data_IF_701070215821
#
_entry.id   IF_701070215821
#
_cell.length_a   1.000
_cell.length_b   1.000
_cell.length_c   1.000
_cell.angle_alpha   90.00
_cell.angle_beta   90.00
_cell.angle_gamma   90.00
#
_symmetry.space_group_name_H-M   'P 1'
#
loop_
_entity.id
_entity.type
_entity.pdbx_description
1 polymer ?
#
# COMPACT_ATOMS: atom_id res chain seq x y z
N UNK A 1 -8.27 -36.39 13.92
CA UNK A 1 -7.81 -35.80 13.92
C UNK A 1 -8.49 -35.20 12.78
N UNK A 2 -8.77 -35.59 11.09
CA UNK A 2 -8.96 -34.78 10.23
C UNK A 2 -10.44 -34.85 10.30
N UNK A 3 -11.56 -35.37 11.02
CA UNK A 3 -12.98 -35.50 11.76
C UNK A 3 -13.14 -33.96 12.31
N UNK A 4 -12.15 -33.66 13.51
CA UNK A 4 -11.90 -32.80 14.05
C UNK A 4 -11.58 -31.39 13.51
N UNK A 5 -10.83 -31.32 12.69
CA UNK A 5 -10.08 -30.42 11.69
C UNK A 5 -11.35 -29.85 11.11
N UNK A 6 -12.04 -30.92 10.24
CA UNK A 6 -12.89 -30.62 9.43
C UNK A 6 -14.23 -29.28 10.27
N UNK A 7 -14.53 -29.85 11.53
CA UNK A 7 -15.45 -28.76 11.97
C UNK A 7 -14.80 -27.78 12.47
N UNK A 8 -13.72 -27.35 12.50
CA UNK A 8 -12.90 -25.98 12.35
C UNK A 8 -12.86 -25.18 11.39
N UNK A 9 -12.60 -25.63 10.29
CA UNK A 9 -12.29 -25.37 9.33
C UNK A 9 -13.87 -24.83 8.54
N UNK A 10 -14.58 -25.48 8.68
CA UNK A 10 -15.47 -25.52 8.46
C UNK A 10 -16.60 -23.91 9.44
N UNK A 11 -16.27 -23.50 10.59
CA UNK A 11 -16.47 -23.17 11.47
C UNK A 11 -15.54 -21.07 11.12
N UNK A 12 -14.61 -21.67 10.58
CA UNK A 12 -13.71 -20.62 9.75
C UNK A 12 -14.04 -20.28 8.83
N UNK A 13 -14.77 -21.00 7.50
CA UNK A 13 -15.78 -20.45 6.77
C UNK A 13 -16.30 -19.92 7.01
N UNK A 14 -17.39 -20.35 7.62
CA UNK A 14 -18.60 -19.28 8.55
C UNK A 14 -18.05 -17.89 8.76
N UNK A 15 -17.00 -17.85 9.93
CA UNK A 15 -16.77 -16.36 10.09
C UNK A 15 -16.30 -16.20 9.17
N UNK A 16 -15.46 -15.86 8.15
CA UNK A 16 -14.92 -15.59 6.97
C UNK A 16 -16.22 -15.05 5.76
N UNK A 17 -17.33 -15.32 6.12
CA UNK A 17 -18.15 -14.85 4.91
C UNK A 17 -19.07 -13.37 5.73
N UNK A 18 -18.10 -12.19 5.50
CA UNK A 18 -18.33 -11.15 5.31
C UNK A 18 -18.62 -10.36 3.90
N UNK A 19 -19.65 -9.37 4.32
CA UNK A 19 -19.86 -8.21 3.48
C UNK A 19 -18.50 -8.01 1.80
N UNK A 20 -17.61 -7.96 2.49
CA UNK A 20 -16.36 -7.89 1.54
C UNK A 20 -15.70 -9.08 1.35
N UNK A 21 -15.63 -10.12 1.62
CA UNK A 21 -15.78 -11.59 1.44
C UNK A 21 -16.38 -11.40 0.28
N UNK A 22 -17.58 -11.67 0.67
CA UNK A 22 -18.52 -11.70 -0.81
C UNK A 22 -18.06 -10.85 -1.83
N UNK A 23 -17.88 -9.60 -1.82
CA UNK A 23 -17.53 -8.60 -2.74
C UNK A 23 -16.95 -8.75 -3.30
N UNK A 24 -15.48 -9.27 -2.68
CA UNK A 24 -14.04 -9.92 -3.73
C UNK A 24 -14.20 -11.45 -3.88
N UNK A 25 -15.10 -11.97 -3.67
CA UNK A 25 -14.96 -13.44 -5.07
C UNK A 25 -15.84 -13.02 -5.51
N UNK A 26 -17.11 -12.25 -5.67
CA UNK A 26 -17.84 -11.83 -6.91
C UNK A 26 -17.15 -10.82 -7.55
N UNK A 27 -16.31 -9.93 -7.54
CA UNK A 27 -15.31 -8.92 -8.06
C UNK A 27 -14.26 -9.95 -9.05
N UNK A 28 -14.01 -10.80 -8.29
CA UNK A 28 -12.66 -12.00 -8.87
C UNK A 28 -13.46 -13.07 -10.36
N UNK A 29 -14.73 -13.44 -9.62
CA UNK A 29 -15.25 -14.06 -11.03
C UNK A 29 -15.63 -12.96 -11.83
N UNK A 30 -16.09 -12.05 -11.95
CA UNK A 30 -15.76 -10.61 -13.27
C UNK A 30 -14.70 -10.34 -13.50
N UNK A 31 -13.56 -10.23 -12.97
CA UNK A 31 -12.70 -10.21 -13.71
C UNK A 31 -11.48 -11.20 -14.13
N UNK A 32 -11.93 -12.43 -13.50
CA UNK A 32 -10.93 -14.07 -14.34
C UNK A 32 -12.20 -15.12 -14.42
N UNK A 33 -12.76 -14.82 -14.95
CA UNK A 33 -14.04 -15.75 -15.40
C UNK A 33 -13.61 -17.25 -15.73
N UNK A 34 -12.55 -17.23 -16.38
CA UNK A 34 -12.02 -18.63 -17.29
C UNK A 34 -10.96 -18.90 -16.39
N UNK A 35 -10.18 -18.07 -15.43
CA UNK A 35 -8.75 -18.30 -15.10
C UNK A 35 -9.00 -19.52 -13.53
N UNK A 36 -7.88 -20.02 -12.91
CA UNK A 36 -8.55 -21.04 -11.99
C UNK A 36 -8.26 -20.14 -10.53
N UNK A 37 -7.66 -19.04 -10.31
CA UNK A 37 -7.70 -17.97 -9.38
C UNK A 37 -9.49 -18.00 -9.04
N UNK A 38 -9.95 -17.68 -9.43
CA UNK A 38 -11.62 -17.51 -9.61
C UNK A 38 -12.48 -18.40 -9.37
N UNK A 39 -11.93 -19.63 -9.44
CA UNK A 39 -12.55 -21.23 -8.98
C UNK A 39 -11.88 -22.04 -8.06
N UNK A 40 -10.82 -21.72 -7.60
CA UNK A 40 -9.87 -22.11 -6.62
C UNK A 40 -9.51 -21.34 -5.13
N UNK A 41 -10.56 -20.75 -5.21
CA UNK A 41 -10.62 -19.93 -3.47
C UNK A 41 -9.54 -20.78 -2.54
N UNK A 42 -8.88 -20.49 -1.57
CA UNK A 42 -8.08 -21.31 -0.70
C UNK A 42 -8.89 -21.97 0.62
N UNK A 43 -9.82 -21.53 0.83
CA UNK A 43 -10.92 -22.11 1.84
C UNK A 43 -11.39 -23.03 1.50
N UNK A 44 -11.80 -23.34 -0.03
CA UNK A 44 -12.32 -24.41 -1.05
C UNK A 44 -13.72 -24.80 -1.05
N UNK A 45 -14.34 -25.48 -1.08
CA UNK A 45 -15.77 -26.09 -1.28
C UNK A 45 -16.54 -27.17 0.00
N UNK A 46 -17.79 -26.11 0.15
CA UNK A 46 -18.02 -27.33 1.60
C UNK A 46 -18.40 -28.85 1.37
N UNK A 47 -18.76 -29.31 0.05
CA UNK A 47 -18.73 -30.64 -0.05
C UNK A 47 -17.54 -31.00 -0.71
N UNK A 48 -16.35 -30.29 -0.58
CA UNK A 48 -15.13 -31.25 -0.62
C UNK A 48 -14.51 -31.00 0.67
N UNK A 49 -14.73 -30.03 1.44
CA UNK A 49 -13.99 -30.04 3.04
C UNK A 49 -14.92 -31.01 3.51
N UNK A 50 -16.53 -31.42 3.51
CA UNK A 50 -16.85 -32.54 3.82
C UNK A 50 -16.83 -33.92 3.90
N UNK A 51 -16.68 -34.23 2.15
CA UNK A 51 -16.19 -35.64 1.84
C UNK A 51 -14.64 -35.77 1.35
N UNK A 52 -13.69 -34.85 1.78
CA UNK A 52 -12.34 -35.15 1.15
C UNK A 52 -12.06 -36.41 3.24
N UNK A 53 -11.43 -37.56 2.29
CA UNK A 53 -10.84 -38.43 3.46
C UNK A 53 -9.34 -38.60 3.09
N UNK A 54 -8.78 -39.20 4.40
CA UNK A 54 -6.98 -39.39 4.47
C UNK A 54 -6.42 -39.55 3.58
N UNK A 55 -7.23 -40.55 2.37
CA UNK A 55 -6.23 -40.92 1.53
C UNK A 55 -6.06 -39.84 0.38
N UNK A 56 -6.70 -38.75 0.37
CA UNK A 56 -6.58 -37.41 -0.88
C UNK A 56 -5.82 -36.41 0.26
N UNK A 57 -5.76 -35.89 1.48
CA UNK A 57 -4.94 -35.63 2.07
C UNK A 57 -3.21 -35.91 1.86
N UNK A 58 -3.25 -37.38 2.33
CA UNK A 58 -1.97 -37.74 2.10
C UNK A 58 -1.39 -37.74 1.04
N UNK A 59 -2.34 -37.80 -0.45
CA UNK A 59 -1.63 -37.42 -1.77
C UNK A 59 -1.73 -36.49 -2.39
N UNK A 60 -1.93 -35.33 -1.84
CA UNK A 60 -1.85 -33.83 -1.85
C UNK A 60 -0.39 -34.02 -1.36
N UNK A 61 -0.15 -34.42 -0.16
CA UNK A 61 0.77 -34.39 0.62
C UNK A 61 2.16 -34.77 -0.01
N UNK A 62 2.03 -35.54 -0.37
CA UNK A 62 3.05 -36.83 -0.50
C UNK A 62 3.29 -35.94 -2.22
N UNK A 63 2.21 -35.80 -3.12
CA UNK A 63 2.64 -34.88 -4.00
C UNK A 63 3.39 -33.45 -4.14
N UNK A 64 3.15 -32.39 -3.12
CA UNK A 64 3.67 -31.17 -3.00
C UNK A 64 4.62 -30.79 -2.12
N UNK A 65 4.40 -31.41 -0.62
CA UNK A 65 5.46 -31.25 -0.01
C UNK A 65 6.76 -32.12 0.05
N UNK A 66 7.44 -31.37 -1.26
CA UNK A 66 8.96 -32.23 -1.45
C UNK A 66 10.09 -31.63 -1.09
N UNK A 67 11.07 -31.97 -0.82
CA UNK A 67 12.67 -30.99 -1.01
C UNK A 67 12.67 -30.27 -1.68
N UNK A 68 12.58 -30.59 -3.39
CA UNK A 68 12.60 -29.24 -4.44
C UNK A 68 11.48 -28.83 -4.41
N UNK A 69 10.45 -28.79 -3.80
CA UNK A 69 9.74 -27.73 -3.55
C UNK A 69 9.46 -26.93 -2.24
N UNK A 70 10.49 -27.10 -1.42
CA UNK A 70 10.09 -26.26 -0.36
C UNK A 70 11.84 -25.56 0.00
N UNK A 71 11.34 -24.36 0.40
CA UNK A 71 12.55 -23.31 0.91
C UNK A 71 12.22 -22.99 2.49
N UNK A 72 13.35 -22.83 3.09
CA UNK A 72 13.80 -22.35 4.76
C UNK A 72 14.47 -21.45 4.62
N UNK A 73 14.07 -20.48 5.01
CA UNK A 73 14.24 -18.76 5.68
C UNK A 73 14.70 -18.48 6.65
N UNK A 74 16.02 -18.83 7.39
CA UNK A 74 16.46 -18.03 8.35
C UNK A 74 16.73 -16.67 8.60
N UNK A 75 16.49 -15.94 9.80
CA UNK A 75 17.08 -14.57 9.43
C UNK A 75 17.29 -14.29 11.21
N UNK A 76 18.40 -13.80 11.49
CA UNK A 76 18.65 -13.82 12.94
C UNK A 76 19.74 -13.48 13.16
N UNK A 77 20.68 -13.51 14.43
CA UNK A 77 22.02 -13.69 15.40
C UNK A 77 22.27 -15.10 15.50
N UNK A 78 22.90 -15.84 14.68
CA UNK A 78 23.31 -16.95 14.49
C UNK A 78 24.50 -17.19 13.54
N UNK A 79 25.37 -18.26 14.21
CA UNK A 79 26.41 -18.81 13.07
C UNK A 79 25.94 -19.18 12.08
N UNK A 80 25.96 -19.40 11.10
CA UNK A 80 25.47 -19.72 9.37
C UNK A 80 25.96 -21.28 9.09
N UNK A 81 27.08 -21.33 10.07
CA UNK A 81 27.46 -22.82 9.66
C UNK A 81 27.37 -24.28 10.55
N UNK A 82 26.88 -23.67 12.06
CA UNK A 82 25.80 -24.61 12.98
C UNK A 82 24.65 -24.39 12.53
N UNK A 83 23.71 -23.70 11.82
CA UNK A 83 22.99 -23.76 10.87
C UNK A 83 22.77 -24.98 9.74
N UNK A 84 23.91 -24.36 9.15
CA UNK A 84 23.71 -25.08 8.12
C UNK A 84 23.80 -27.08 8.37
N UNK A 85 25.05 -27.17 9.55
CA UNK A 85 25.08 -28.33 10.34
C UNK A 85 23.75 -28.97 10.37
N UNK A 86 22.97 -28.15 11.24
CA UNK A 86 21.98 -28.70 11.84
C UNK A 86 20.73 -28.92 10.73
N UNK A 87 20.63 -27.85 9.44
CA UNK A 87 19.45 -28.07 8.71
C UNK A 87 20.02 -29.71 8.19
N UNK A 88 21.06 -29.80 7.63
CA UNK A 88 21.22 -31.21 7.23
C UNK A 88 21.35 -32.34 8.10
N UNK A 89 21.66 -31.82 9.06
CA UNK A 89 21.13 -33.43 10.01
C UNK A 89 19.68 -33.65 10.03
N UNK A 90 19.09 -32.33 9.75
CA UNK A 90 17.46 -32.82 9.95
C UNK A 90 16.77 -33.38 9.35
N UNK A 91 16.86 -32.21 7.59
CA UNK A 91 16.15 -32.44 6.52
C UNK A 91 17.21 -33.30 5.66
N UNK A 92 18.50 -33.92 5.39
CA UNK A 92 19.08 -34.97 4.13
C UNK A 92 18.37 -35.73 4.13
N UNK A 93 17.74 -36.08 5.24
CA UNK A 93 17.00 -37.76 5.38
C UNK A 93 15.53 -37.24 4.22
N UNK A 94 15.22 -35.81 4.13
CA UNK A 94 13.95 -35.76 3.40
C UNK A 94 14.03 -36.28 1.39
N UNK A 95 13.10 -37.00 0.88
CA UNK A 95 13.29 -37.74 -0.41
C UNK A 95 11.67 -37.49 -1.00
N UNK A 96 11.44 -36.99 -1.73
CA UNK A 96 10.32 -37.05 -2.79
C UNK A 96 9.45 -37.90 -2.67
N UNK A 97 7.85 -38.17 -2.59
CA UNK A 97 7.18 -39.23 -2.28
C UNK A 97 6.04 -39.50 -3.18
N UNK A 98 6.10 -38.42 -4.48
CA UNK A 98 5.71 -38.83 -5.76
C UNK A 98 6.49 -38.26 -7.05
N UNK A 99 5.86 -38.66 -8.09
CA UNK A 99 6.23 -37.64 -9.31
C UNK A 99 6.55 -36.31 -9.08
N UNK A 100 7.28 -35.63 -9.73
CA UNK A 100 6.90 -33.81 -10.05
C UNK A 100 6.27 -33.60 -10.61
N UNK A 101 5.35 -33.03 -10.36
CA UNK A 101 3.98 -32.10 -11.00
C UNK A 101 4.43 -30.68 -11.38
N UNK A 102 4.07 -30.31 -12.92
CA UNK A 102 4.27 -28.84 -12.93
C UNK A 102 3.19 -28.11 -12.13
N UNK A 103 3.39 -26.56 -12.11
CA UNK A 103 2.83 -25.98 -11.50
C UNK A 103 1.14 -25.65 -12.48
N UNK A 104 0.15 -25.90 -12.06
CA UNK A 104 -1.36 -25.71 -12.76
C UNK A 104 -1.29 -24.34 -13.60
N UNK A 105 -1.85 -24.25 -14.85
CA UNK A 105 -1.90 -23.32 -16.09
C UNK A 105 -2.92 -22.43 -15.15
N UNK A 106 -2.82 -21.02 -14.76
CA UNK A 106 -3.50 -20.18 -14.36
C UNK A 106 -4.50 -20.27 -15.38
N UNK A 107 -4.94 -20.58 -15.96
CA UNK A 107 -6.17 -20.42 -17.68
C UNK A 107 -5.99 -19.12 -18.24
N UNK A 108 -7.56 -18.62 -18.75
CA UNK A 108 -7.14 -17.59 -19.71
C UNK A 108 -7.94 -16.58 -19.20
N UNK A 109 -7.41 -15.01 -19.89
CA UNK A 109 -7.68 -13.74 -19.30
C UNK A 109 -8.27 -13.38 -20.64
N UNK A 110 -9.50 -12.90 -20.82
CA UNK A 110 -9.69 -12.89 -22.37
C UNK A 110 -10.44 -11.37 -22.16
N UNK A 111 -10.16 -10.46 -21.36
CA UNK A 111 -11.70 -9.16 -21.69
C UNK A 111 -11.45 -8.44 -22.68
N UNK A 112 -12.37 -7.57 -23.40
CA UNK A 112 -12.21 -6.73 -24.72
C UNK A 112 -13.35 -6.02 -24.40
N UNK A 113 -13.31 -4.97 -25.25
CA UNK A 113 -14.07 -3.30 -24.86
C UNK A 113 -14.90 -3.34 -23.78
N UNK A 114 -15.23 -2.26 -23.31
CA UNK A 114 -15.80 -1.47 -21.99
C UNK A 114 -17.21 -2.55 -21.62
N UNK A 115 -16.45 -3.11 -20.15
CA UNK A 115 -17.62 -4.19 -19.42
C UNK A 115 -17.64 -3.44 -18.02
N UNK A 116 -18.79 -3.37 -17.44
CA UNK A 116 -19.02 -2.87 -16.37
C UNK A 116 -19.79 -3.53 -15.55
N UNK A 117 -19.65 -3.72 -14.16
CA UNK A 117 -19.84 -4.55 -13.45
C UNK A 117 -20.61 -3.73 -12.12
N UNK A 118 -21.09 -4.31 -11.61
CA UNK A 118 -22.41 -3.87 -10.18
C UNK A 118 -22.50 -4.96 -9.57
N UNK A 119 -22.15 -4.63 -8.18
CA UNK A 119 -22.29 -5.80 -6.91
C UNK A 119 -22.52 -4.79 -5.72
N UNK A 120 -24.38 -4.96 -5.44
CA UNK A 120 -24.65 -4.31 -4.24
C UNK A 120 -24.29 -5.35 -2.79
N UNK A 121 -23.72 -4.17 -2.34
CA UNK A 121 -23.77 -5.24 -0.84
C UNK A 121 -24.20 -4.34 0.70
N UNK A 122 -25.34 -4.36 0.82
CA UNK A 122 -26.23 -3.78 1.76
C UNK A 122 -25.36 -3.40 3.15
N UNK A 123 -24.42 -4.49 3.78
CA UNK A 123 -23.76 -4.61 4.51
C UNK A 123 -22.37 -3.81 4.82
N UNK A 124 -22.08 -3.16 3.46
CA UNK A 124 -20.86 -2.39 3.22
C UNK A 124 -21.41 -0.89 4.01
N UNK A 125 -20.22 -0.43 4.57
CA UNK A 125 -20.29 0.75 5.15
C UNK A 125 -19.56 1.91 3.86
N UNK A 126 -19.24 1.40 2.86
CA UNK A 126 -18.85 2.40 1.63
C UNK A 126 -19.13 1.83 -0.06
N UNK A 127 -18.92 2.62 -0.44
CA UNK A 127 -18.71 2.07 -1.98
C UNK A 127 -17.86 2.10 -2.79
N UNK A 128 -17.52 1.44 -3.51
CA UNK A 128 -15.62 1.24 -3.95
C UNK A 128 -15.81 0.90 -5.58
N UNK A 129 -15.33 2.32 -6.11
CA UNK A 129 -15.67 2.36 -7.92
C UNK A 129 -14.21 2.32 -8.04
N UNK A 130 -13.89 1.30 -9.51
CA UNK A 130 -12.71 0.97 -10.34
C UNK A 130 -12.37 0.99 -11.54
N UNK A 131 -11.65 1.39 -12.11
CA UNK A 131 -11.45 1.07 -13.23
C UNK A 131 -9.90 0.43 -13.57
N UNK A 132 -10.33 -0.32 -14.29
CA UNK A 132 -8.85 -1.66 -14.62
C UNK A 132 -8.94 -2.29 -16.13
N UNK A 133 -7.40 -2.77 -15.81
CA UNK A 133 -6.75 -3.47 -17.00
C UNK A 133 -6.32 -4.91 -16.67
N UNK A 134 -6.30 -6.04 -16.92
CA UNK A 134 -6.06 -6.81 -16.86
C UNK A 134 -5.46 -7.88 -18.18
N UNK A 135 -4.13 -8.26 -18.31
CA UNK A 135 -3.76 -9.36 -19.24
C UNK A 135 -3.10 -10.55 -18.79
N UNK A 136 -2.78 -11.57 -19.30
CA UNK A 136 -1.89 -12.73 -19.28
C UNK A 136 -0.65 -12.45 -19.97
N UNK A 137 0.24 -12.69 -18.91
CA UNK A 137 1.90 -12.34 -19.33
C UNK A 137 2.29 -13.64 -19.34
N UNK A 138 3.77 -13.68 -20.03
CA UNK A 138 4.39 -14.91 -19.45
C UNK A 138 5.67 -14.49 -18.44
N UNK A 139 5.56 -15.72 -17.85
CA UNK A 139 6.76 -15.57 -16.65
C UNK A 139 7.98 -14.99 -17.22
N UNK A 140 8.77 -14.04 -17.01
CA UNK A 140 9.67 -12.95 -16.76
C UNK A 140 11.00 -13.49 -16.15
N UNK A 141 12.16 -13.15 -16.28
CA UNK A 141 13.49 -13.61 -15.63
C UNK A 141 13.39 -11.73 -15.34
N UNK A 142 13.70 -11.66 -13.59
CA UNK A 142 14.13 -10.64 -13.00
C UNK A 142 15.41 -10.26 -14.10
N UNK A 143 15.67 -9.00 -14.74
CA UNK A 143 16.01 -8.39 -14.99
C UNK A 143 16.65 -6.64 -14.66
N UNK A 144 17.87 -5.85 -15.04
CA UNK A 144 17.95 -4.91 -15.07
C UNK A 144 16.48 -4.18 -16.00
N UNK A 145 16.94 -4.51 -17.09
CA UNK A 145 16.09 -4.04 -18.13
C UNK A 145 14.15 -4.23 -17.79
N UNK A 146 14.09 -5.48 -17.03
CA UNK A 146 12.91 -5.25 -16.54
C UNK A 146 12.19 -4.43 -15.07
N UNK A 147 13.26 -4.25 -14.48
CA UNK A 147 13.83 -3.14 -13.08
C UNK A 147 13.05 -1.59 -13.59
N UNK A 148 13.50 -1.34 -14.80
CA UNK A 148 13.66 0.14 -15.30
C UNK A 148 12.46 0.03 -15.97
N UNK A 149 11.96 -0.81 -16.78
CA UNK A 149 10.78 -0.77 -16.83
C UNK A 149 9.02 -0.91 -15.68
N UNK A 150 9.50 -1.45 -14.69
CA UNK A 150 8.77 -1.24 -13.71
C UNK A 150 8.61 -0.28 -12.74
N UNK A 151 10.28 0.31 -13.27
CA UNK A 151 10.19 2.00 -12.06
C UNK A 151 9.49 2.94 -12.80
N UNK A 152 9.65 2.76 -14.53
CA UNK A 152 9.02 3.51 -15.09
C UNK A 152 7.62 3.94 -14.87
N UNK A 153 7.10 2.81 -14.49
CA UNK A 153 5.26 2.29 -14.47
C UNK A 153 4.94 3.18 -12.79
N UNK A 154 6.02 2.39 -11.64
CA UNK A 154 5.71 2.88 -10.40
C UNK A 154 5.86 4.08 -10.28
N UNK A 155 6.83 5.37 -11.27
CA UNK A 155 6.67 6.71 -11.02
C UNK A 155 5.54 6.92 -12.01
N UNK A 156 4.95 6.57 -12.97
CA UNK A 156 3.77 7.51 -13.48
C UNK A 156 2.59 7.16 -12.47
N UNK A 157 2.33 5.60 -11.93
CA UNK A 157 1.21 5.87 -11.01
C UNK A 157 1.51 6.72 -9.42
N UNK A 158 2.65 6.65 -9.40
CA UNK A 158 2.75 7.52 -7.90
C UNK A 158 2.95 9.06 -8.28
N UNK A 159 3.13 9.65 -9.30
CA UNK A 159 2.64 11.42 -9.81
C UNK A 159 0.94 11.11 -10.05
N UNK A 160 0.34 9.99 -10.60
CA UNK A 160 -1.26 9.96 -10.38
C UNK A 160 -2.11 9.84 -8.94
N UNK A 161 -0.96 9.24 -8.36
CA UNK A 161 -1.38 8.81 -7.06
C UNK A 161 -1.11 10.30 -6.22
N UNK A 162 -0.13 11.08 -6.35
CA UNK A 162 -0.08 12.41 -5.84
C UNK A 162 -1.72 13.03 -6.02
N UNK A 163 -1.73 13.03 -7.46
CA UNK A 163 -2.85 14.05 -7.60
C UNK A 163 -4.23 13.53 -7.08
N UNK A 164 -4.19 12.54 -7.03
CA UNK A 164 -5.06 11.87 -5.86
C UNK A 164 -5.81 12.64 -4.87
N UNK A 165 -4.29 12.20 -4.66
CA UNK A 165 -4.08 12.44 -2.76
C UNK A 165 -4.39 14.63 -2.32
N UNK A 166 -3.74 15.07 -3.76
CA UNK A 166 -4.57 16.07 -3.65
C UNK A 166 -5.91 16.65 -3.87
N UNK A 167 -6.82 15.72 -4.46
CA UNK A 167 -8.59 15.92 -4.42
C UNK A 167 -8.45 15.52 -2.98
N UNK A 168 -7.98 15.25 -2.22
CA UNK A 168 -8.55 15.27 -1.07
C UNK A 168 -8.92 16.58 -0.28
N UNK A 169 -7.49 17.15 -0.27
CA UNK A 169 -7.94 18.11 0.27
C UNK A 169 -9.25 19.69 0.37
N UNK A 170 -9.60 19.25 -1.35
CA UNK A 170 -10.71 20.25 -1.51
C UNK A 170 -12.23 19.89 -0.96
N UNK A 171 -12.93 20.82 -0.73
CA UNK A 171 -13.73 20.59 -0.09
C UNK A 171 -15.34 20.06 -0.91
N UNK A 172 -15.34 19.98 -2.06
CA UNK A 172 -16.22 19.05 -3.22
C UNK A 172 -15.84 17.56 -3.75
N UNK A 173 -14.51 17.04 -3.20
CA UNK A 173 -14.45 15.80 -3.79
C UNK A 173 -15.03 14.90 -3.16
N UNK A 174 -15.42 13.97 -4.15
CA UNK A 174 -16.76 12.75 -3.99
C UNK A 174 -16.12 11.55 -3.23
N UNK A 175 -15.28 11.29 -3.04
CA UNK A 175 -14.45 9.97 -2.30
C UNK A 175 -13.65 10.66 -1.04
N UNK A 176 -13.49 9.43 -0.01
CA UNK A 176 -13.01 9.58 1.24
C UNK A 176 -11.53 9.22 0.74
N UNK A 177 -11.41 7.83 0.03
CA UNK A 177 -9.93 7.61 -0.70
C UNK A 177 -10.16 7.31 -1.61
N UNK A 178 -8.85 7.54 -2.12
CA UNK A 178 -8.25 7.21 -4.02
C UNK A 178 -7.37 6.60 -4.27
N UNK A 179 -6.68 5.50 -5.08
CA UNK A 179 -5.65 5.07 -5.43
C UNK A 179 -5.38 4.83 -6.81
N UNK A 180 -4.31 4.90 -7.11
CA UNK A 180 -3.90 4.09 -8.56
C UNK A 180 -2.74 2.81 -8.43
N UNK A 181 -2.69 2.33 -9.42
CA UNK A 181 -1.57 1.04 -8.81
C UNK A 181 -1.65 0.10 -10.50
N UNK A 182 -0.77 -0.08 -10.57
CA UNK A 182 -0.31 -1.28 -11.43
C UNK A 182 0.85 -2.18 -11.08
N UNK A 183 0.74 -3.48 -11.27
CA UNK A 183 1.67 -4.32 -11.12
C UNK A 183 1.57 -5.41 -11.91
N UNK A 184 2.62 -6.79 -11.43
CA UNK A 184 1.94 -7.84 -12.11
C UNK A 184 1.94 -8.84 -11.19
N UNK A 185 0.71 -9.67 -11.12
CA UNK A 185 -0.16 -10.59 -10.14
C UNK A 185 0.14 -11.90 -10.45
N UNK A 186 -0.15 -12.97 -9.39
CA UNK A 186 0.44 -14.19 -9.73
C UNK A 186 2.14 -14.32 -11.23
N UNK A 187 2.55 -13.38 -11.03
CA UNK A 187 3.85 -13.26 -11.86
C UNK A 187 3.43 -13.37 -13.41
N UNK A 188 2.08 -13.74 -13.65
CA UNK A 188 1.19 -13.54 -15.29
C UNK A 188 0.23 -12.89 -15.41
N UNK A 189 0.06 -12.49 -14.39
CA UNK A 189 -1.14 -11.25 -14.81
C UNK A 189 -0.85 -9.35 -14.72
N UNK A 190 -0.39 -9.33 -16.02
CA UNK A 190 -0.40 -7.49 -15.66
C UNK A 190 -1.41 -6.56 -15.25
N UNK A 191 -1.92 -6.35 -14.43
CA UNK A 191 -2.82 -5.01 -14.15
C UNK A 191 -2.73 -3.59 -14.03
N UNK A 192 -3.56 -3.06 -13.95
CA UNK A 192 -3.65 -1.96 -13.95
C UNK A 192 -5.03 -1.26 -13.16
N UNK A 193 -5.05 -0.77 -12.04
CA UNK A 193 -6.44 -0.05 -11.64
C UNK A 193 -6.21 1.23 -11.00
N UNK A 194 -7.09 1.82 -10.81
CA UNK A 194 -7.66 3.07 -10.11
C UNK A 194 -8.82 2.96 -9.68
N UNK A 195 -8.89 3.45 -8.39
CA UNK A 195 -9.57 2.97 -7.58
C UNK A 195 -10.28 4.38 -6.59
N UNK A 196 -11.47 4.49 -6.34
CA UNK A 196 -11.96 5.21 -5.28
C UNK A 196 -12.92 4.62 -3.98
N UNK A 197 -12.58 5.27 -3.13
CA UNK A 197 -14.13 4.53 -1.89
C UNK A 197 -15.23 6.08 -1.71
N UNK A 198 -16.15 5.78 -1.62
CA UNK A 198 -16.53 7.13 -1.30
C UNK A 198 -18.01 6.73 -1.11
N UNK A 199 -19.27 7.55 -0.21
CA UNK A 199 -20.42 7.63 0.15
C UNK A 199 -21.32 6.99 -1.08
N UNK A 200 -22.59 6.32 -0.76
CA UNK A 200 -23.37 5.38 -1.30
C UNK A 200 -23.52 6.43 -2.91
N UNK A 201 -24.36 7.77 -2.29
CA UNK A 201 -24.56 8.98 -3.60
C UNK A 201 -23.60 9.65 -4.42
N UNK A 202 -22.51 9.69 -3.76
CA UNK A 202 -21.08 10.31 -4.44
C UNK A 202 -20.43 9.13 -5.66
N UNK A 203 -21.18 7.84 -5.55
CA UNK A 203 -20.59 6.85 -6.83
C UNK A 203 -20.00 7.23 -7.97
N UNK A 204 -21.24 7.72 -8.82
CA UNK A 204 -21.30 8.95 -9.74
C UNK A 204 -20.02 9.84 -9.98
N UNK A 205 -20.07 10.82 -9.16
CA UNK A 205 -19.20 12.11 -9.39
C UNK A 205 -17.92 11.14 -9.04
N UNK A 206 -17.38 10.35 -8.09
CA UNK A 206 -16.66 9.53 -7.99
C UNK A 206 -15.51 9.12 -9.07
N UNK A 207 -16.75 8.08 -9.82
CA UNK A 207 -16.22 7.78 -10.95
C UNK A 207 -15.94 8.46 -12.27
N UNK A 208 -16.72 9.73 -12.32
CA UNK A 208 -16.22 10.74 -13.19
C UNK A 208 -15.00 11.23 -12.90
N UNK A 209 -14.37 11.28 -11.98
CA UNK A 209 -13.12 12.24 -11.71
C UNK A 209 -11.75 11.42 -11.01
N UNK A 210 -12.31 9.89 -11.11
CA UNK A 210 -10.88 9.19 -10.91
C UNK A 210 -10.80 8.61 -12.75
N UNK A 211 -12.04 9.00 -13.53
CA UNK A 211 -11.93 8.91 -15.31
C UNK A 211 -10.85 9.92 -15.77
N UNK A 212 -11.43 11.25 -15.14
CA UNK A 212 -10.51 12.22 -15.52
C UNK A 212 -9.35 12.33 -15.54
N UNK A 213 -9.06 11.55 -14.08
CA UNK A 213 -7.88 12.37 -13.33
C UNK A 213 -6.49 10.77 -14.38
N UNK A 214 -7.31 9.83 -14.92
CA UNK A 214 -6.90 9.04 -15.58
C UNK A 214 -6.62 9.64 -16.89
N UNK A 215 -7.27 9.66 -17.56
CA UNK A 215 -7.42 9.91 -18.66
C UNK A 215 -6.96 11.24 -18.93
N UNK A 216 -6.68 12.33 -17.88
CA UNK A 216 -5.62 13.84 -18.27
C UNK A 216 -3.87 13.16 -17.69
N UNK A 217 -3.74 12.04 -17.06
CA UNK A 217 -2.76 11.99 -17.26
C UNK A 217 -2.31 10.27 -18.59
N UNK A 218 -3.20 9.99 -19.30
CA UNK A 218 -2.77 9.32 -20.24
C UNK A 218 -2.80 10.20 -21.69
N UNK A 219 -3.75 11.51 -22.01
CA UNK A 219 -3.73 12.41 -22.69
C UNK A 219 -2.16 13.12 -22.60
N UNK A 220 -2.07 13.97 -21.54
CA UNK A 220 -1.32 15.34 -20.88
C UNK A 220 0.44 15.02 -20.83
N UNK A 221 0.50 13.79 -19.91
CA UNK A 221 1.13 13.35 -19.24
C UNK A 221 1.39 13.50 -17.92
N UNK A 222 2.26 13.91 -17.68
CA UNK A 222 3.33 14.52 -16.63
C UNK A 222 3.89 16.07 -16.13
N UNK A 223 4.11 16.92 -15.44
CA UNK A 223 4.98 18.08 -15.57
C UNK A 223 6.10 17.63 -14.76
N UNK A 224 7.15 18.74 -15.25
CA UNK A 224 8.56 18.25 -14.61
C UNK A 224 8.73 17.89 -13.10
N UNK A 225 7.90 19.60 -11.97
CA UNK A 225 7.97 19.21 -11.08
C UNK A 225 7.88 18.04 -10.41
N UNK A 226 6.08 17.03 -11.24
CA UNK A 226 6.04 15.88 -10.80
C UNK A 226 6.73 14.98 -10.31
N UNK A 227 7.26 15.00 -11.48
CA UNK A 227 8.57 13.72 -11.66
C UNK A 227 9.61 14.40 -10.73
N UNK A 228 10.36 15.54 -10.91
CA UNK A 228 11.32 15.41 -9.50
C UNK A 228 10.88 15.35 -8.55
N UNK A 229 9.74 15.81 -7.90
CA UNK A 229 9.27 15.52 -6.50
C UNK A 229 9.26 13.46 -6.47
N UNK A 230 8.73 12.89 -7.10
CA UNK A 230 8.67 11.32 -6.98
C UNK A 230 9.83 10.70 -6.92
N UNK A 231 11.01 11.66 -7.77
CA UNK A 231 12.73 10.84 -7.79
C UNK A 231 13.11 11.13 -6.68
N UNK A 232 12.86 12.32 -6.06
CA UNK A 232 13.48 12.91 -4.69
C UNK A 232 12.71 11.80 -3.75
N UNK A 233 12.05 11.51 -3.90
CA UNK A 233 10.98 10.63 -2.53
C UNK A 233 11.83 9.22 -2.52
N UNK A 234 11.90 8.16 -3.90
CA UNK A 234 12.45 7.23 -3.90
C UNK A 234 13.83 7.41 -3.89
N UNK A 235 14.54 8.37 -3.79
CA UNK A 235 16.05 8.06 -3.61
C UNK A 235 16.69 8.42 -2.15
N UNK A 236 15.47 8.98 -1.70
CA UNK A 236 15.39 9.44 0.15
C UNK A 236 14.88 7.67 0.08
N UNK A 237 14.12 7.32 -0.07
CA UNK A 237 13.29 5.83 0.50
C UNK A 237 14.92 4.97 0.55
N UNK A 238 15.59 4.76 -1.11
CA UNK A 238 16.88 4.04 -0.72
C UNK A 238 17.72 4.72 -0.16
N UNK A 239 18.02 5.77 0.18
CA UNK A 239 18.87 6.25 1.32
C UNK A 239 18.68 5.96 2.67
N UNK A 240 17.50 6.01 3.16
CA UNK A 240 17.10 5.59 4.31
C UNK A 240 17.49 3.96 4.70
N UNK A 241 16.95 3.27 3.47
CA UNK A 241 16.93 1.85 3.63
C UNK A 241 18.78 1.33 3.34
N UNK A 242 19.66 2.15 3.12
CA UNK A 242 20.96 2.10 3.41
C UNK A 242 21.48 2.35 4.86
N UNK A 243 21.00 3.52 5.03
CA UNK A 243 21.20 3.96 6.83
C UNK A 243 20.48 2.85 8.01
N UNK A 244 19.24 2.38 7.63
CA UNK A 244 18.65 1.51 8.27
C UNK A 244 19.24 -0.21 8.51
N UNK A 245 19.95 -0.57 7.71
CA UNK A 245 20.61 -1.77 7.07
C UNK A 245 20.70 -2.70 8.58
N UNK A 246 22.00 -2.35 9.74
CA UNK A 246 22.25 -2.83 10.25
C UNK A 246 20.61 -3.34 11.61
N UNK A 247 20.15 -2.54 11.46
CA UNK A 247 18.70 -2.54 12.58
C UNK A 247 17.50 -3.25 12.00
N UNK A 248 17.64 -3.70 10.85
CA UNK A 248 16.32 -4.21 10.43
C UNK A 248 16.07 -5.36 11.13
N UNK A 249 14.65 -5.61 11.28
CA UNK A 249 13.98 -6.25 11.76
C UNK A 249 13.75 -7.71 10.95
N UNK A 250 14.63 -8.74 12.02
CA UNK A 250 14.65 -10.05 11.82
C UNK A 250 13.58 -10.67 10.39
N UNK A 251 12.27 -10.72 11.88
CA UNK A 251 11.38 -10.80 10.52
C UNK A 251 10.63 -10.19 9.75
N UNK A 252 10.73 -8.84 9.21
CA UNK A 252 10.34 -8.39 8.34
C UNK A 252 11.77 -8.44 7.45
N UNK A 253 13.04 -8.55 7.63
CA UNK A 253 13.58 -9.45 6.74
C UNK A 253 13.52 -10.39 5.68
N UNK A 254 13.21 -11.56 6.85
CA UNK A 254 12.76 -12.82 6.32
C UNK A 254 11.58 -13.03 5.59
N UNK A 255 10.57 -11.63 5.68
CA UNK A 255 9.15 -11.89 4.72
C UNK A 255 9.36 -11.42 3.69
N UNK A 256 10.49 -10.67 3.79
CA UNK A 256 11.00 -9.97 2.03
C UNK A 256 11.46 -10.53 1.28
N UNK A 257 12.57 -11.87 2.22
CA UNK A 257 13.57 -12.95 1.23
C UNK A 257 12.48 -13.39 1.06
N UNK A 258 11.38 -14.16 1.30
CA UNK A 258 10.08 -15.16 1.12
C UNK A 258 9.71 -14.34 -0.48
N UNK A 259 9.10 -13.17 -0.03
CA UNK A 259 8.34 -12.23 -0.88
C UNK A 259 9.08 -12.38 -2.30
N UNK A 260 10.35 -11.87 -2.25
CA UNK A 260 10.96 -12.14 -3.45
C UNK A 260 11.32 -13.04 -3.82
N UNK A 261 11.41 -14.59 -3.22
CA UNK A 261 11.86 -15.82 -3.86
C UNK A 261 10.41 -16.35 -4.29
N UNK A 262 9.16 -15.95 -3.86
CA UNK A 262 8.13 -16.21 -4.29
C UNK A 262 7.52 -15.35 -5.25
N UNK A 263 8.12 -14.46 -5.81
CA UNK A 263 7.89 -13.12 -7.39
C UNK A 263 9.16 -13.76 -7.81
N UNK A 264 10.11 -14.72 -8.40
CA UNK A 264 11.14 -14.81 -8.62
C UNK A 264 11.86 -13.65 -9.02
N UNK A 265 12.33 -12.57 -7.62
CA UNK A 265 13.09 -11.95 -7.90
C UNK A 265 14.09 -12.01 -7.24
N UNK A 266 15.33 -11.39 -7.79
CA UNK A 266 16.84 -11.30 -7.17
C UNK A 266 16.80 -10.06 -5.71
N UNK A 267 17.14 -11.12 -4.31
CA UNK A 267 17.19 -10.61 -3.16
C UNK A 267 18.43 -9.89 -2.98
N UNK A 268 18.25 -8.38 -2.92
CA UNK A 268 19.32 -7.66 -2.90
C UNK A 268 19.77 -6.71 -1.81
N UNK A 269 21.23 -6.57 -1.08
CA UNK A 269 21.46 -5.69 0.16
C UNK A 269 20.85 -4.27 -0.12
N UNK A 270 20.17 -3.62 0.79
CA UNK A 270 19.98 -1.60 0.78
C UNK A 270 21.05 -1.48 0.01
N UNK A 271 22.43 -1.32 -0.17
CA UNK A 271 23.14 -0.82 -0.75
C UNK A 271 23.55 -1.08 -2.16
N UNK A 272 22.89 -2.58 -2.43
CA UNK A 272 23.04 -2.86 -4.23
C UNK A 272 21.87 -3.16 -4.63
N UNK A 273 20.65 -2.41 -3.91
CA UNK A 273 19.54 -2.25 -4.33
C UNK A 273 19.32 -0.53 -4.98
N UNK A 274 20.30 -0.15 -4.02
CA UNK A 274 20.52 1.92 -4.40
C UNK A 274 21.61 2.36 -5.24
N UNK A 275 23.11 1.20 -5.83
CA UNK A 275 23.62 1.51 -6.10
C UNK A 275 23.18 1.06 -7.69
N UNK A 276 22.39 0.40 -7.84
CA UNK A 276 21.69 0.03 -9.46
C UNK A 276 20.26 0.83 -9.38
N UNK A 277 19.48 1.51 -8.24
CA UNK A 277 18.14 2.20 -8.86
C UNK A 277 18.62 3.74 -8.79
N UNK A 278 19.26 3.91 -7.98
CA UNK A 278 19.81 5.56 -7.70
C UNK A 278 20.14 6.29 -9.47
N UNK A 279 21.06 5.55 -10.20
CA UNK A 279 21.07 5.64 -11.57
C UNK A 279 20.12 5.82 -12.43
N UNK A 280 19.35 4.84 -12.45
CA UNK A 280 18.34 4.44 -13.03
C UNK A 280 16.98 5.51 -12.86
N UNK A 281 16.70 5.80 -11.66
CA UNK A 281 15.61 7.00 -11.11
C UNK A 281 16.31 8.24 -11.77
N UNK A 282 17.49 8.56 -11.82
CA UNK A 282 17.79 10.17 -11.99
C UNK A 282 17.77 10.09 -13.87
N UNK A 283 18.21 9.10 -14.12
CA UNK A 283 18.11 8.88 -15.48
C UNK A 283 16.87 9.26 -16.46
N UNK A 284 15.27 8.87 -15.63
CA UNK A 284 14.52 8.89 -16.20
C UNK A 284 14.00 9.59 -17.00
N UNK A 285 13.24 10.03 -17.92
CA UNK A 285 12.62 11.27 -18.49
C UNK A 285 10.89 11.19 -18.57
N UNK A 286 10.43 12.47 -18.56
CA UNK A 286 8.89 12.12 -18.80
C UNK A 286 8.46 11.34 -19.92
N UNK A 287 9.06 11.59 -21.14
CA UNK A 287 8.76 10.91 -22.18
C UNK A 287 8.82 9.40 -22.13
N UNK A 288 9.86 8.73 -21.39
CA UNK A 288 9.36 7.72 -21.21
C UNK A 288 8.50 6.98 -19.64
N UNK A 289 7.79 7.91 -19.16
CA UNK A 289 7.10 7.77 -18.33
C UNK A 289 5.80 7.56 -19.04
N UNK A 290 5.64 8.68 -19.46
CA UNK A 290 4.15 8.86 -20.18
C UNK A 290 4.30 7.78 -21.37
N UNK A 291 5.03 7.37 -21.72
CA UNK A 291 5.22 5.95 -22.67
C UNK A 291 4.83 4.81 -22.17
N UNK A 292 5.51 4.93 -20.65
CA UNK A 292 5.02 3.65 -20.08
C UNK A 292 3.91 3.74 -19.34
N UNK A 293 3.32 4.76 -18.87
CA UNK A 293 2.13 4.73 -18.34
C UNK A 293 1.32 4.46 -19.42
N UNK A 294 0.96 5.19 -20.78
CA UNK A 294 0.03 4.75 -21.90
C UNK A 294 0.45 3.27 -22.61
N UNK A 295 1.22 2.65 -22.42
CA UNK A 295 1.45 1.04 -22.60
C UNK A 295 1.01 0.45 -21.73
N UNK A 296 0.66 0.28 -19.70
CA UNK A 296 0.20 0.10 -18.94
C UNK A 296 -1.23 0.28 -19.37
N UNK A 297 -1.95 1.36 -19.44
CA UNK A 297 -3.43 1.61 -19.87
C UNK A 297 -4.36 1.22 -21.33
N UNK A 298 -2.95 1.23 -22.26
CA UNK A 298 -3.57 0.75 -23.89
C UNK A 298 -3.79 -0.61 -24.07
N UNK A 299 -4.73 -1.01 -22.76
CA UNK A 299 -5.23 -2.44 -23.27
C UNK A 299 -6.78 -2.01 -24.67
N UNK A 300 -6.85 -3.46 -25.29
CA UNK A 300 -8.59 -3.32 -25.74
C UNK A 300 -9.71 -3.26 -24.91
N UNK A 301 -9.34 -2.78 -23.73
CA UNK A 301 -10.61 -3.26 -23.05
C UNK A 301 -10.37 -2.30 -21.45
N UNK A 302 -11.77 -2.34 -20.82
CA UNK A 302 -11.82 -1.21 -19.58
C UNK A 302 -13.00 -2.53 -18.78
N UNK A 303 -12.50 -2.97 -17.10
CA UNK A 303 -13.36 -3.04 -16.51
C UNK A 303 -13.79 -1.60 -15.49
N UNK A 304 -14.97 -1.47 -15.70
CA UNK A 304 -15.30 -0.47 -14.99
C UNK A 304 -16.55 -1.38 -13.70
N UNK A 305 -16.13 -1.12 -12.44
CA UNK A 305 -16.85 -1.58 -11.26
C UNK A 305 -17.35 -0.70 -10.14
N UNK A 306 -18.62 -1.00 -9.85
CA UNK A 306 -19.29 0.04 -8.79
C UNK A 306 -19.61 -1.20 -7.76
N UNK A 307 -19.08 -1.15 -6.30
CA UNK A 307 -19.14 -2.53 -5.19
C UNK A 307 -19.64 -1.99 -3.81
N UNK A 308 -20.25 -2.51 -3.20
CA UNK A 308 -20.74 -2.02 -2.15
C UNK A 308 -21.98 -1.41 -1.69
N UNK A 309 -22.45 -0.58 -1.10
CA UNK A 309 -23.70 -0.09 -0.27
C UNK A 309 -24.41 0.90 -1.70
N UNK A 310 -24.21 1.31 -2.41
CA UNK A 310 -24.75 2.28 -3.81
C UNK A 310 -25.76 1.65 -4.31
N UNK A 311 -27.42 1.71 -3.63
CA UNK A 311 -28.14 1.21 -4.08
C UNK A 311 -28.39 1.76 -5.57
N UNK A 312 -28.01 1.14 -6.95
CA UNK A 312 -28.53 1.16 -8.63
C UNK A 312 -29.59 0.44 -8.82
N UNK A 313 -30.47 -0.32 -7.93
CA UNK A 313 -31.54 -1.09 -8.55
C UNK A 313 -32.79 0.15 -8.66
N UNK A 314 -33.29 0.67 -9.92
CA UNK A 314 -33.54 1.92 -10.36
C UNK A 314 -34.73 1.07 -11.01
N UNK A 315 -35.81 1.04 -11.17
CA UNK A 315 -37.16 0.01 -11.75
C UNK A 315 -37.10 0.75 -13.15
N UNK A 316 -36.84 1.64 -13.88
CA UNK A 316 -36.45 2.33 -15.20
C UNK A 316 -34.92 2.27 -15.61
N UNK A 317 -34.23 1.57 -15.00
CA UNK A 317 -32.66 1.75 -15.16
C UNK A 317 -31.66 0.39 -14.57
N UNK A 318 -31.65 -0.55 -15.61
CA UNK A 318 -30.14 -1.47 -15.02
C UNK A 318 -29.44 -1.05 -14.78
N UNK A 319 -28.55 -1.18 -13.47
CA UNK A 319 -27.58 -0.73 -12.72
C UNK A 319 -26.17 -0.47 -13.83
N UNK A 320 -26.01 -1.62 -14.75
CA UNK A 320 -24.73 -1.46 -15.44
C UNK A 320 -25.32 -0.40 -16.84
N UNK A 321 -26.62 -0.27 -17.15
CA UNK A 321 -26.70 1.30 -17.90
C UNK A 321 -26.41 2.19 -17.50
N UNK A 322 -26.73 2.79 -16.18
CA UNK A 322 -26.35 3.55 -15.23
C UNK A 322 -24.64 3.84 -15.30
N UNK A 323 -23.85 2.98 -15.06
CA UNK A 323 -22.64 3.23 -15.40
C UNK A 323 -21.61 3.58 -16.06
N UNK A 324 -22.55 2.72 -17.20
CA UNK A 324 -22.52 3.06 -18.84
C UNK A 324 -22.35 4.96 -19.07
N UNK A 325 -23.63 5.19 -18.76
CA UNK A 325 -24.37 6.54 -18.94
C UNK A 325 -22.82 7.29 -18.22
N UNK A 326 -22.75 6.75 -16.89
CA UNK A 326 -22.09 8.07 -15.83
C UNK A 326 -20.58 7.95 -16.68
N UNK A 327 -19.89 6.91 -17.09
CA UNK A 327 -18.59 7.25 -17.92
C UNK A 327 -18.72 7.76 -18.91
N UNK A 328 -20.14 7.62 -19.99
CA UNK A 328 -20.01 8.62 -21.19
C UNK A 328 -20.19 10.05 -21.06
N UNK A 329 -20.62 9.96 -20.39
CA UNK A 329 -20.51 11.53 -19.88
C UNK A 329 -19.62 12.04 -19.20
N UNK A 330 -18.80 11.01 -18.47
CA UNK A 330 -17.51 11.73 -18.43
C UNK A 330 -16.68 12.10 -19.12
N UNK A 331 -16.67 10.94 -20.55
CA UNK A 331 -15.69 11.03 -21.45
C UNK A 331 -15.88 12.67 -22.17
N UNK A 332 -17.02 13.11 -22.02
CA UNK A 332 -17.86 14.24 -22.95
C UNK A 332 -16.95 15.57 -22.24
N UNK A 333 -16.73 15.42 -20.72
CA UNK A 333 -16.03 16.45 -19.94
C UNK A 333 -14.57 16.99 -20.51
N UNK A 334 -14.59 18.04 -20.65
CA UNK A 334 -13.31 18.29 -21.56
C UNK A 334 -12.36 18.78 -20.16
N UNK A 335 -11.07 18.11 -20.15
CA UNK A 335 -10.52 18.08 -19.29
C UNK A 335 -9.02 19.01 -19.82
N UNK A 336 -8.33 19.67 -18.92
CA UNK A 336 -6.95 20.49 -19.38
C UNK A 336 -6.06 19.65 -18.88
N UNK A 337 -4.65 20.43 -19.51
CA UNK A 337 -3.08 20.12 -19.84
C UNK A 337 -3.10 20.64 -17.85
N UNK A 338 -2.40 19.49 -17.42
CA UNK A 338 -1.94 19.65 -15.84
C UNK A 338 -1.06 21.26 -16.02
N UNK A 339 -1.45 21.51 -14.72
CA UNK A 339 -0.20 23.20 -14.61
C UNK A 339 0.91 22.66 -14.08
N UNK A 340 1.84 23.08 -14.27
CA UNK A 340 3.07 23.12 -13.65
C UNK A 340 3.46 23.89 -12.46
N UNK A 341 3.22 23.08 -11.01
CA UNK A 341 3.12 23.74 -10.19
C UNK A 341 4.54 23.89 -9.32
N UNK A 342 5.02 24.92 -8.38
CA UNK A 342 5.96 25.69 -8.55
C UNK A 342 5.81 24.59 -6.98
N UNK A 343 7.98 24.10 -6.40
CA UNK A 343 8.13 23.78 -5.39
C UNK A 343 7.45 24.96 -4.07
N UNK A 344 7.39 24.21 -3.10
CA UNK A 344 6.41 24.65 -1.50
C UNK A 344 7.67 25.02 -0.63
N UNK A 345 8.31 25.96 -0.65
CA UNK A 345 9.45 26.37 0.55
C UNK A 345 8.42 25.92 1.95
N UNK A 346 8.85 25.06 2.92
CA UNK A 346 8.42 24.53 3.71
C UNK A 346 8.99 26.25 5.35
N UNK A 347 7.61 27.36 5.38
CA UNK A 347 8.31 28.59 6.05
C UNK A 347 8.58 28.28 7.66
N UNK A 348 8.10 27.49 8.18
CA UNK A 348 7.79 27.36 9.66
C UNK A 348 8.98 27.26 10.52
N UNK A 349 10.37 26.85 9.96
CA UNK A 349 11.10 27.02 10.49
C UNK A 349 12.99 27.59 10.76
N UNK A 350 12.07 28.84 10.90
CA UNK A 350 13.45 29.58 10.67
C UNK A 350 14.38 29.83 11.93
N UNK A 351 15.63 29.80 12.46
CA UNK A 351 16.32 29.18 13.38
C UNK A 351 15.82 30.29 14.68
N UNK A 352 15.44 29.63 15.67
CA UNK A 352 14.86 31.30 16.72
C UNK A 352 15.74 32.12 16.93
N UNK A 353 15.61 33.03 17.18
CA UNK A 353 16.65 34.72 17.28
C UNK A 353 17.03 34.34 19.16
N UNK A 354 16.03 33.75 19.96
CA UNK A 354 16.93 33.70 21.38
C UNK A 354 16.00 32.02 21.65
N UNK A 355 17.58 31.67 22.54
CA UNK A 355 18.10 30.51 22.70
C UNK A 355 17.44 30.20 24.33
N UNK A 356 16.41 29.08 24.27
CA UNK A 356 15.80 28.13 25.32
C UNK A 356 16.82 28.33 26.58
N UNK A 357 16.32 28.92 27.61
CA UNK A 357 17.32 28.22 28.87
C UNK A 357 16.95 27.33 29.85
N UNK A 358 18.30 26.79 29.98
CA UNK A 358 18.29 25.15 31.01
C UNK A 358 18.01 25.91 32.32
N UNK A 359 17.14 25.26 33.08
CA UNK A 359 16.48 25.31 34.84
C UNK A 359 17.67 24.33 35.24
N UNK A 360 17.35 23.23 34.64
CA UNK A 360 18.31 21.73 35.55
C UNK A 360 18.27 20.85 34.68
N UNK A 361 19.25 20.25 34.50
CA UNK A 361 19.76 18.73 33.67
C UNK A 361 20.08 17.54 34.77
N UNK A 362 19.55 16.50 34.73
CA UNK A 362 19.65 15.50 35.20
C UNK A 362 20.07 14.40 34.44
N UNK A 363 20.58 13.28 34.86
CA UNK A 363 20.48 11.78 34.13
C UNK A 363 19.58 11.16 35.24
N UNK A 364 19.17 10.08 34.52
CA UNK A 364 18.41 8.70 35.27
C UNK A 364 19.36 7.69 34.48
N UNK A 365 20.38 7.24 35.04
CA UNK A 365 21.62 6.10 35.09
C UNK A 365 20.63 4.41 34.71
N UNK A 366 19.94 3.92 35.23
CA UNK A 366 19.15 2.61 34.87
C UNK A 366 18.59 2.61 33.85
N UNK A 367 18.08 4.01 33.48
CA UNK A 367 16.91 4.43 32.13
C UNK A 367 17.61 4.14 31.04
N UNK A 368 18.89 5.17 31.27
CA UNK A 368 19.50 5.89 30.26
C UNK A 368 18.95 7.06 30.08
N UNK A 369 18.38 7.67 30.78
CA UNK A 369 17.59 8.96 30.03
C UNK A 369 18.07 10.21 30.90
N UNK A 370 18.22 11.18 29.58
CA UNK A 370 18.57 12.86 30.52
C UNK A 370 17.21 13.50 30.16
N UNK A 371 16.99 14.03 31.69
CA UNK A 371 15.57 14.85 32.14
C UNK A 371 16.41 16.34 31.63
N UNK A 372 15.75 17.02 31.03
CA UNK A 372 16.06 18.77 31.06
C UNK A 372 14.74 19.49 31.24
N UNK A 373 15.13 20.52 32.49
CA UNK A 373 13.54 21.26 32.97
C UNK A 373 14.54 22.60 32.06
N UNK A 374 13.40 23.12 31.31
CA UNK A 374 13.53 24.68 30.70
C UNK A 374 12.82 25.53 31.63
N UNK A 375 13.25 27.18 31.46
CA UNK A 375 12.86 27.95 33.00
C UNK A 375 11.35 28.25 32.14
N UNK A 376 10.56 27.76 31.12
CA UNK A 376 9.69 28.29 30.59
C UNK A 376 8.77 26.91 30.82
N UNK A 377 8.95 25.62 31.60
CA UNK A 377 8.12 25.15 32.16
C UNK A 377 8.36 23.56 31.09
N UNK A 378 9.02 23.86 29.70
CA UNK A 378 9.10 22.62 29.17
C UNK A 378 10.28 21.24 29.93
N UNK A 379 9.65 20.28 29.39
CA UNK A 379 10.76 19.21 29.71
C UNK A 379 11.21 18.32 29.20
N UNK A 380 12.15 18.33 28.51
CA UNK A 380 13.00 16.87 27.23
C UNK A 380 12.92 15.88 28.34
N UNK A 381 12.70 14.46 27.72
CA UNK A 381 13.68 13.60 28.31
C UNK A 381 14.17 12.56 26.62
N UNK A 382 15.53 13.05 26.68
CA UNK A 382 16.34 12.33 25.85
C UNK A 382 17.00 11.00 26.25
N UNK A 383 16.84 9.97 25.26
CA UNK A 383 17.18 8.47 25.41
C UNK A 383 17.91 8.29 23.77
N UNK A 384 18.94 8.09 24.05
CA UNK A 384 19.62 7.31 22.69
C UNK A 384 19.67 5.68 22.90
N UNK A 385 19.19 5.24 21.52
CA UNK A 385 19.05 3.90 21.48
C UNK A 385 19.56 3.52 20.82
N UNK A 386 20.11 2.03 20.65
CA UNK A 386 21.29 1.69 19.86
C UNK A 386 20.65 0.64 18.52
N UNK A 387 19.12 0.03 18.93
CA UNK A 387 18.40 -0.81 17.93
C UNK A 387 17.40 0.16 17.14
N UNK A 388 17.58 1.31 16.70
CA UNK A 388 17.37 2.27 15.58
C UNK A 388 18.30 2.78 14.89
N UNK A 389 18.85 2.52 13.75
CA UNK A 389 19.89 3.28 13.24
C UNK A 389 19.14 4.36 12.53
N UNK A 390 20.19 5.55 12.73
CA UNK A 390 19.90 6.95 11.82
C UNK A 390 18.35 7.22 12.06
N UNK A 391 17.87 7.13 13.01
CA UNK A 391 16.68 7.29 13.73
C UNK A 391 16.16 8.11 14.66
N UNK A 392 15.53 9.39 14.72
CA UNK A 392 14.77 9.83 16.10
C UNK A 392 13.61 10.14 16.03
N UNK A 393 13.07 9.58 17.18
CA UNK A 393 11.66 9.62 17.30
C UNK A 393 11.64 10.92 18.25
N UNK A 394 10.47 11.55 18.19
CA UNK A 394 9.96 12.85 18.85
C UNK A 394 8.23 12.20 19.20
N UNK A 395 8.41 12.77 20.90
CA UNK A 395 6.72 12.77 21.14
C UNK A 395 6.44 14.25 22.13
N UNK A 396 5.66 14.95 21.73
CA UNK A 396 5.65 16.16 22.45
C UNK A 396 4.26 16.39 22.58
N UNK A 397 4.16 16.08 24.50
CA UNK A 397 2.84 15.91 25.08
C UNK A 397 2.64 17.18 25.47
N UNK A 398 0.70 17.36 25.64
CA UNK A 398 0.35 18.74 26.52
C UNK A 398 -0.78 19.04 26.48
N UNK A 399 -1.05 19.74 27.12
CA UNK A 399 -2.57 19.99 27.72
C UNK A 399 -3.63 18.66 28.27
N UNK A 400 -4.71 18.53 28.76
CA UNK A 400 -5.19 17.50 29.24
C UNK A 400 -5.53 16.50 28.53
N UNK A 401 -5.49 16.49 27.45
CA UNK A 401 -6.11 15.53 26.49
C UNK A 401 -8.09 15.64 26.23
N UNK A 402 -8.08 14.11 26.45
CA UNK A 402 -9.88 13.82 26.37
C UNK A 402 -10.39 13.98 27.53
N UNK A 403 -10.07 13.94 29.14
CA UNK A 403 -10.54 14.03 30.11
C UNK A 403 -11.25 15.36 30.12
N UNK A 404 -10.44 16.54 28.82
CA UNK A 404 -11.38 17.90 28.69
C UNK A 404 -12.35 17.89 28.13
N UNK A 405 -12.38 16.88 27.12
CA UNK A 405 -13.70 16.67 26.29
C UNK A 405 -15.06 17.50 26.83
N UNK A 406 -16.05 17.93 26.10
CA UNK A 406 -16.89 18.84 27.01
C UNK A 406 -17.75 17.65 26.80
N UNK A 407 -18.83 17.48 28.27
CA UNK A 407 -20.01 16.59 28.31
C UNK A 407 -21.06 16.34 27.41
N UNK A 408 -21.29 17.80 27.11
CA UNK A 408 -22.13 17.62 25.60
C UNK A 408 -21.58 17.54 24.42
N UNK A 409 -20.33 17.11 24.27
CA UNK A 409 -19.90 17.39 22.64
C UNK A 409 -19.04 15.97 22.31
N UNK A 410 -19.75 15.07 23.23
CA UNK A 410 -19.21 13.78 23.32
C UNK A 410 -18.63 13.00 21.51
N UNK A 411 -17.40 12.67 21.32
CA UNK A 411 -16.74 12.27 20.18
C UNK A 411 -15.80 13.51 19.67
N UNK A 412 -16.16 14.67 19.99
CA UNK A 412 -14.95 15.46 19.46
C UNK A 412 -13.86 15.57 19.87
N UNK A 413 -13.24 14.80 21.03
CA UNK A 413 -11.69 14.34 20.30
C UNK A 413 -11.41 13.83 18.98
N UNK A 414 -11.64 12.72 18.66
CA UNK A 414 -12.08 12.05 17.62
C UNK A 414 -12.01 12.65 16.23
N UNK A 415 -12.95 13.26 16.15
CA UNK A 415 -13.49 14.34 15.41
C UNK A 415 -11.96 15.33 15.25
N UNK A 416 -11.64 15.89 16.52
CA UNK A 416 -9.90 16.60 16.40
C UNK A 416 -8.99 15.71 15.92
N UNK A 417 -8.83 14.91 16.43
CA UNK A 417 -7.67 13.87 15.53
C UNK A 417 -7.62 13.59 14.32
N UNK A 418 -9.09 13.64 13.52
CA UNK A 418 -8.77 13.33 12.57
C UNK A 418 -8.68 14.46 11.22
N UNK A 419 -9.40 15.47 11.93
CA UNK A 419 -9.03 16.75 11.70
C UNK A 419 -7.82 17.61 11.24
N UNK A 420 -7.55 17.29 12.12
CA UNK A 420 -6.15 18.42 12.12
C UNK A 420 -4.85 17.19 11.65
N UNK A 421 -4.57 15.66 11.47
CA UNK A 421 -4.43 15.11 10.83
C UNK A 421 -4.60 14.83 9.20
N UNK A 422 -5.92 15.61 8.96
CA UNK A 422 -6.07 15.97 7.47
C UNK A 422 -6.07 17.08 7.40
N UNK A 423 -5.76 18.13 8.12
CA UNK A 423 -5.43 19.48 7.67
C UNK A 423 -4.01 19.96 7.50
N UNK A 424 -4.00 21.10 6.37
CA UNK A 424 -3.03 21.90 6.43
C UNK A 424 -2.41 22.70 7.77
N UNK A 425 -1.31 22.99 7.30
CA UNK A 425 -0.51 24.09 8.44
C UNK A 425 0.05 25.48 8.86
N UNK A 426 -0.83 26.39 8.69
CA UNK A 426 -0.40 27.68 8.94
C UNK A 426 -1.26 28.29 7.76
N UNK A 427 -0.24 28.88 6.50
CA UNK A 427 -0.57 28.93 5.26
C UNK A 427 -0.56 27.99 4.50
N UNK A 428 -0.19 26.57 4.80
CA UNK A 428 0.08 25.30 3.87
C UNK A 428 -1.48 24.77 3.97
N UNK A 429 -1.84 24.68 3.02
CA UNK A 429 -2.41 23.35 2.81
C UNK A 429 -2.32 22.11 2.52
N UNK A 430 -2.83 21.14 2.83
CA UNK A 430 -2.30 19.73 3.02
C UNK A 430 -1.26 19.15 1.84
N UNK A 431 -1.88 19.30 0.69
CA UNK A 431 -1.03 19.18 -0.29
C UNK A 431 0.52 19.72 -0.35
N UNK A 432 0.31 20.80 0.14
CA UNK A 432 1.11 21.94 -0.05
C UNK A 432 2.55 21.72 1.10
N UNK A 433 2.32 20.78 2.05
CA UNK A 433 2.63 20.38 3.29
C UNK A 433 3.86 19.40 2.57
N UNK A 434 2.95 18.49 1.81
CA UNK A 434 3.72 17.04 1.43
C UNK A 434 4.80 17.16 0.44
N UNK A 435 3.97 18.43 -0.58
CA UNK A 435 5.18 19.14 -1.56
C UNK A 435 6.39 19.46 -0.95
N UNK A 436 6.22 20.28 -0.09
CA UNK A 436 7.25 21.25 0.86
C UNK A 436 8.28 20.18 1.88
N UNK A 437 7.86 18.48 2.21
CA UNK A 437 8.38 17.49 2.55
C UNK A 437 8.94 16.68 1.68
N UNK A 438 8.55 16.71 0.32
CA UNK A 438 8.93 15.67 -0.71
C UNK A 438 10.89 15.37 -0.30
N UNK A 439 11.28 14.25 -0.63
CA UNK A 439 12.73 13.96 0.00
C UNK A 439 12.84 13.90 1.14
N UNK A 440 12.05 14.26 2.15
CA UNK A 440 12.30 14.10 3.59
C UNK A 440 12.02 12.42 4.11
N UNK A 441 12.53 12.37 5.14
CA UNK A 441 12.06 11.20 6.00
C UNK A 441 11.59 11.48 7.24
N UNK A 442 10.68 12.83 7.28
CA UNK A 442 10.03 13.45 8.43
C UNK A 442 8.14 12.78 8.57
N UNK A 443 7.84 12.30 9.32
CA UNK A 443 6.38 12.29 9.53
C UNK A 443 6.37 12.78 11.10
N UNK A 444 4.91 13.41 11.24
CA UNK A 444 4.42 14.14 12.43
C UNK A 444 2.99 13.80 12.14
N UNK A 445 2.11 13.06 13.39
CA UNK A 445 0.97 12.79 13.39
C UNK A 445 0.49 13.43 15.02
N UNK A 446 -0.89 14.06 15.16
CA UNK A 446 -0.95 14.37 16.07
C UNK A 446 -2.16 13.43 16.86
N UNK A 447 -2.61 13.42 18.09
CA UNK A 447 -3.07 12.35 18.36
C UNK A 447 -3.45 12.86 19.57
N UNK A 448 -4.45 12.00 20.01
CA UNK A 448 -5.18 12.49 21.54
C UNK A 448 -5.40 11.18 23.03
N UNK A 449 -4.45 11.22 23.79
CA UNK A 449 -5.08 10.36 24.94
C UNK A 449 -5.88 10.77 25.95
N UNK A 450 -6.03 10.12 26.54
CA UNK A 450 -6.72 10.40 28.03
C UNK A 450 -6.56 11.33 28.48
N UNK A 451 -5.43 11.82 29.06
CA UNK A 451 -4.95 12.56 29.94
C UNK A 451 -3.76 13.76 29.09
N UNK A 452 -3.38 13.63 28.02
CA UNK A 452 -2.79 14.35 26.86
C UNK A 452 -3.22 14.74 25.39
N UNK A 453 -3.02 15.84 24.84
CA UNK A 453 -2.54 15.93 23.41
C UNK A 453 -1.08 15.52 23.20
N UNK A 454 -0.69 15.14 22.17
CA UNK A 454 0.51 14.65 21.63
C UNK A 454 0.85 14.29 19.99
N UNK A 455 1.79 15.36 19.31
CA UNK A 455 2.34 14.83 18.29
C UNK A 455 3.47 14.30 18.69
N UNK A 456 3.50 12.91 17.60
CA UNK A 456 4.45 12.12 17.96
C UNK A 456 4.84 11.97 16.30
N UNK A 457 6.16 12.26 16.06
CA UNK A 457 6.78 12.38 15.39
C UNK A 457 7.88 11.17 15.16
N UNK A 458 8.61 11.10 13.36
CA UNK A 458 9.59 10.25 13.31
C UNK A 458 10.69 10.58 12.15
N UNK A 459 11.88 11.12 12.47
CA UNK A 459 13.03 11.34 11.11
C UNK A 459 14.16 11.23 11.16
N UNK A 460 14.92 11.27 10.15
CA UNK A 460 16.60 11.06 10.38
C UNK A 460 17.47 11.92 10.90
N UNK A 461 18.70 11.56 11.57
CA UNK A 461 19.25 12.49 12.20
C UNK A 461 19.90 13.75 11.49
N UNK A 462 20.12 13.96 10.07
CA UNK A 462 20.48 14.89 9.46
C UNK A 462 18.78 16.02 8.86
N UNK A 463 18.02 15.63 9.44
CA UNK A 463 17.07 16.58 9.32
C UNK A 463 16.41 17.33 10.45
N UNK A 464 16.81 17.06 11.72
CA UNK A 464 16.92 17.79 12.64
C UNK A 464 18.04 18.79 12.34
N UNK A 465 17.05 20.34 12.96
CA UNK A 465 18.21 21.48 12.68
C UNK A 465 19.53 21.27 13.94
#
# INVERSE_FOLDING_TARGET
EIVRERRVVLAEKRDRDSASYRTFVSTLKFEFPDARISKRLPIGKDSVIQAADRQRFKNFYDTWYRPDNMILVMVGDFDPKTAALLIEERFSGLSPRAPELPPPDIGKISHRGEKVFYHFEKESGKTTISIETMKKIDKRPDTLFFRRKSLLRKIGDQIVQNRLSALLGKPETPFTSASIGSGTFLQQIEYAEISAQSSAQKWKKSLQLIEQTLRKAFIYGFTLSELERVKMDFIAELDTAVKKATTRNSRALARNIISHLNNDRVFRSPEQERSVLVPMIKSLTLTEIHNAFKKTWNADHRLILVTGNADLSDDDMMPEKALRMALNESKNVKISKPAEIKEVTFPYLPEPEEKGEVLSQKEIPDLGIIEVTFKNGVRLNLKKTDFAANEVRLKAAFGPGKSAEPENQPGLALLSEAVINESGLGRLERDEIERALAGKNTTISFSIGEDSFFFSGKTVSKEIL
#
